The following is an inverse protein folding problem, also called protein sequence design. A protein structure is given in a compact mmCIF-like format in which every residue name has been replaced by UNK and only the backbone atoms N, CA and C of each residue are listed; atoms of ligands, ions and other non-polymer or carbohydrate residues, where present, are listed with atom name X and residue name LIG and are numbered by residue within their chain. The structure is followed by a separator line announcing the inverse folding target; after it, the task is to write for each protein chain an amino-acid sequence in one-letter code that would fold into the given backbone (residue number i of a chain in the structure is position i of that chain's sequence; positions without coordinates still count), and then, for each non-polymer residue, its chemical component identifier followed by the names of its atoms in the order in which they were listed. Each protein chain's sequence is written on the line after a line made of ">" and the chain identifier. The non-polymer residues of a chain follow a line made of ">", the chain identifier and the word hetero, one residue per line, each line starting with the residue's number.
data_IF_891981301290
#
_entry.id   IF_891981301290
#
_cell.length_a   1.000
_cell.length_b   1.000
_cell.length_c   1.000
_cell.angle_alpha   90.00
_cell.angle_beta   90.00
_cell.angle_gamma   90.00
#
_symmetry.space_group_name_H-M   'P 1'
#
loop_
_entity.id
_entity.type
_entity.pdbx_description
1 polymer ?
#
# COMPACT_ATOMS: atom_id res chain seq x y z
N UNK A 1 -7.90 -31.40 16.20
CA UNK A 1 -8.86 -30.97 17.57
C UNK A 1 -10.02 -30.47 16.35
N UNK A 2 -11.16 -30.49 16.68
CA UNK A 2 -12.12 -29.31 15.93
C UNK A 2 -12.26 -28.22 16.57
N UNK A 3 -12.02 -27.23 15.79
CA UNK A 3 -12.19 -25.65 16.02
C UNK A 3 -13.03 -25.27 16.90
N UNK A 4 -13.03 -24.91 18.15
CA UNK A 4 -14.34 -24.26 19.09
C UNK A 4 -14.98 -23.44 18.10
N UNK A 5 -16.15 -23.53 17.61
CA UNK A 5 -16.97 -22.47 17.10
C UNK A 5 -16.88 -20.91 17.67
N UNK A 6 -16.47 -20.16 16.97
CA UNK A 6 -16.54 -18.77 17.55
C UNK A 6 -17.98 -18.49 18.19
N UNK A 7 -17.81 -17.84 19.34
CA UNK A 7 -19.69 -18.00 19.57
C UNK A 7 -19.90 -17.22 18.60
N UNK A 8 -21.04 -16.88 18.07
CA UNK A 8 -22.00 -16.03 17.47
C UNK A 8 -22.36 -14.30 18.09
N UNK A 9 -22.17 -14.71 19.49
CA UNK A 9 -22.30 -13.11 19.78
C UNK A 9 -20.67 -12.34 20.13
N UNK A 10 -19.71 -12.79 19.37
CA UNK A 10 -18.32 -12.17 19.37
C UNK A 10 -18.22 -11.80 18.01
N UNK A 11 -19.11 -11.91 16.81
CA UNK A 11 -18.87 -11.89 16.19
C UNK A 11 -20.11 -10.49 15.68
N UNK A 12 -18.74 -9.04 15.01
CA UNK A 12 -19.54 -8.42 15.42
C UNK A 12 -20.56 -8.05 13.93
N UNK A 13 -20.05 -8.55 12.50
CA UNK A 13 -21.20 -9.10 11.64
C UNK A 13 -21.76 -9.53 12.04
N UNK A 14 -22.66 -10.25 12.92
CA UNK A 14 -23.59 -10.96 13.46
C UNK A 14 -24.74 -10.14 13.91
N UNK A 15 -26.17 -9.86 13.16
CA UNK A 15 -27.26 -9.33 13.78
C UNK A 15 -27.94 -9.55 15.32
N UNK A 16 -27.43 -11.15 16.15
CA UNK A 16 -27.31 -11.59 16.82
C UNK A 16 -26.08 -10.56 17.95
N UNK A 17 -25.59 -9.93 17.82
CA UNK A 17 -24.02 -9.48 18.21
C UNK A 17 -24.57 -8.25 19.05
N UNK A 18 -24.58 -7.69 20.35
CA UNK A 18 -24.50 -6.49 21.32
C UNK A 18 -23.52 -5.70 20.43
N UNK A 19 -22.32 -5.55 19.86
CA UNK A 19 -21.70 -5.27 19.33
C UNK A 19 -22.22 -5.09 17.84
N UNK A 20 -23.42 -5.44 17.23
CA UNK A 20 -23.43 -5.59 15.80
C UNK A 20 -23.00 -4.35 15.35
N UNK A 21 -22.53 -3.98 14.19
CA UNK A 21 -21.72 -2.95 13.38
C UNK A 21 -22.27 -2.40 12.77
N UNK A 22 -23.51 -2.91 12.27
CA UNK A 22 -24.54 -1.58 11.92
C UNK A 22 -25.51 -1.01 12.45
N UNK A 23 -25.55 -1.60 13.86
CA UNK A 23 -26.11 -0.82 15.51
C UNK A 23 -25.19 0.05 15.95
N UNK A 24 -23.75 -0.13 15.54
CA UNK A 24 -23.00 0.66 16.28
C UNK A 24 -22.25 1.71 14.90
N UNK A 25 -22.89 1.87 14.38
CA UNK A 25 -23.19 2.76 13.04
C UNK A 25 -22.22 4.28 13.44
N UNK A 26 -21.47 5.02 12.73
CA UNK A 26 -20.84 6.62 12.93
C UNK A 26 -21.94 6.68 11.83
N UNK A 27 -23.15 7.52 12.18
CA UNK A 27 -24.00 8.35 11.03
C UNK A 27 -23.29 8.85 10.34
N UNK A 28 -21.88 9.60 10.57
CA UNK A 28 -21.45 10.85 9.74
C UNK A 28 -20.72 10.37 8.82
N UNK A 29 -20.36 8.97 9.06
CA UNK A 29 -19.51 8.23 7.60
C UNK A 29 -20.39 7.61 6.77
N UNK A 30 -20.54 7.86 5.12
CA UNK A 30 -21.19 7.10 4.72
C UNK A 30 -19.85 6.34 3.40
N UNK A 31 -20.10 4.73 3.18
CA UNK A 31 -19.73 4.32 2.27
C UNK A 31 -19.60 4.08 1.24
N UNK A 32 -19.20 3.83 -0.31
CA UNK A 32 -19.60 4.15 -1.57
C UNK A 32 -18.94 2.90 -2.51
N UNK A 33 -19.18 2.28 -3.43
CA UNK A 33 -19.09 1.75 -4.36
C UNK A 33 -18.03 2.59 -5.36
N UNK A 34 -16.87 2.22 -5.74
CA UNK A 34 -15.98 3.53 -6.99
C UNK A 34 -15.41 1.57 -7.75
N UNK A 35 -15.81 2.04 -8.79
CA UNK A 35 -16.07 1.74 -10.25
C UNK A 35 -14.53 2.03 -11.10
N UNK A 36 -13.40 1.75 -11.35
CA UNK A 36 -12.76 2.39 -12.47
C UNK A 36 -12.86 2.31 -14.09
N UNK A 37 -12.93 2.71 -14.99
CA UNK A 37 -12.94 2.52 -16.20
C UNK A 37 -12.32 1.45 -16.73
N UNK A 38 -10.83 1.87 -16.28
CA UNK A 38 -10.06 0.81 -17.34
C UNK A 38 -9.55 -0.42 -16.34
N UNK A 39 -10.49 -1.00 -15.49
CA UNK A 39 -9.87 -1.98 -14.62
C UNK A 39 -10.91 -2.75 -14.23
N UNK A 40 -11.21 -3.75 -14.18
CA UNK A 40 -12.43 -5.12 -13.64
C UNK A 40 -12.61 -4.95 -11.98
N UNK A 41 -11.56 -3.58 -11.46
CA UNK A 41 -11.43 -3.27 -10.06
C UNK A 41 -12.41 -2.80 -9.43
N UNK A 42 -12.97 -3.19 -8.14
CA UNK A 42 -14.05 -1.85 -7.52
C UNK A 42 -13.36 -1.56 -6.50
N UNK A 43 -13.53 -0.35 -5.85
CA UNK A 43 -12.94 -0.31 -4.60
C UNK A 43 -14.04 1.06 -3.51
N UNK A 44 -13.96 1.14 -2.60
CA UNK A 44 -14.59 2.34 -1.55
C UNK A 44 -14.19 3.32 -1.64
N UNK A 45 -15.10 4.21 -1.49
CA UNK A 45 -14.81 5.93 -0.87
C UNK A 45 -15.23 5.77 0.04
N UNK A 46 -14.81 6.32 1.12
CA UNK A 46 -15.27 6.93 2.92
C UNK A 46 -15.72 8.39 2.28
N UNK A 47 -17.01 8.87 2.87
CA UNK A 47 -17.79 9.75 3.24
C UNK A 47 -17.79 10.62 4.25
N UNK A 48 -17.34 11.66 4.20
CA UNK A 48 -18.00 12.36 5.68
C UNK A 48 -19.27 13.16 5.68
N UNK A 49 -20.60 13.24 5.96
CA UNK A 49 -21.90 13.34 5.47
C UNK A 49 -21.58 14.87 5.51
N UNK A 50 -21.25 15.82 6.82
CA UNK A 50 -20.98 17.31 6.70
C UNK A 50 -19.99 18.24 5.75
N UNK A 51 -19.47 17.39 5.13
CA UNK A 51 -18.14 17.45 4.69
C UNK A 51 -19.06 17.89 3.07
N UNK A 52 -19.23 19.17 2.36
CA UNK A 52 -19.35 19.05 1.02
C UNK A 52 -18.71 19.57 -0.09
N UNK A 53 -17.19 19.51 0.38
CA UNK A 53 -16.66 19.98 -0.51
C UNK A 53 -15.12 19.49 0.44
N UNK A 54 -14.79 17.89 0.90
CA UNK A 54 -13.50 18.02 1.28
C UNK A 54 -12.34 18.26 0.39
N UNK A 55 -11.28 18.04 0.66
CA UNK A 55 -9.92 18.33 0.02
C UNK A 55 -9.48 17.31 -0.79
N UNK A 56 -9.72 16.05 -0.20
CA UNK A 56 -9.32 14.50 -0.76
C UNK A 56 -10.42 13.81 -1.00
N UNK A 57 -10.49 13.20 -1.75
CA UNK A 57 -11.67 11.56 -1.56
C UNK A 57 -10.53 10.59 -1.38
N UNK A 58 -11.46 10.01 0.12
CA UNK A 58 -10.79 8.69 0.88
C UNK A 58 -10.73 7.40 0.07
N UNK A 59 -9.81 6.58 -0.78
CA UNK A 59 -10.50 5.61 -1.20
C UNK A 59 -9.60 4.54 -0.82
N UNK A 60 -10.16 2.89 -0.50
CA UNK A 60 -9.60 1.87 -0.18
C UNK A 60 -10.17 0.82 -0.76
N UNK A 61 -9.19 -0.53 -0.65
CA UNK A 61 -9.19 -1.56 -1.48
C UNK A 61 -9.77 -2.68 -1.36
N UNK A 62 -9.98 -2.77 0.11
CA UNK A 62 -10.73 -3.77 0.74
C UNK A 62 -11.26 -3.98 2.11
N UNK A 63 -12.41 -4.81 1.88
CA UNK A 63 -13.66 -4.43 2.61
C UNK A 63 -13.31 -4.48 4.31
N UNK A 64 -12.47 -5.47 4.50
CA UNK A 64 -11.80 -5.48 5.90
C UNK A 64 -11.50 -4.40 6.30
N UNK A 65 -11.15 -3.67 5.44
CA UNK A 65 -10.12 -2.07 5.92
C UNK A 65 -11.48 -0.91 6.16
N UNK A 66 -12.58 -0.93 5.33
CA UNK A 66 -13.62 -0.08 5.43
C UNK A 66 -14.18 -1.08 7.09
N UNK A 67 -14.69 -1.98 7.11
CA UNK A 67 -15.17 -2.21 8.27
C UNK A 67 -13.88 -1.64 9.54
N UNK A 68 -12.71 -1.96 9.70
CA UNK A 68 -11.64 -1.57 10.64
C UNK A 68 -12.26 0.22 10.60
N UNK A 69 -12.14 1.28 9.68
CA UNK A 69 -12.10 2.34 9.94
C UNK A 69 -13.79 2.86 10.32
N UNK A 70 -14.52 1.84 9.96
CA UNK A 70 -16.41 2.22 10.64
C UNK A 70 -16.19 1.35 12.45
N UNK A 71 -14.75 0.80 12.84
CA UNK A 71 -15.36 0.47 14.25
C UNK A 71 -14.40 1.46 14.98
N UNK A 72 -13.85 2.30 14.30
CA UNK A 72 -12.58 3.53 15.36
C UNK A 72 -13.93 4.43 16.11
N UNK A 73 -13.75 4.19 17.37
CA UNK A 73 -14.61 5.22 18.32
C UNK A 73 -14.50 6.56 17.96
N UNK A 74 -13.18 7.22 17.53
CA UNK A 74 -13.01 8.31 18.14
C UNK A 74 -13.23 9.55 16.60
N UNK A 75 -13.03 8.14 15.63
CA UNK A 75 -12.87 9.14 14.16
C UNK A 75 -14.52 10.35 14.06
N UNK A 76 -13.82 11.26 13.95
CA UNK A 76 -15.32 12.32 14.00
C UNK A 76 -14.24 12.96 12.41
N UNK A 77 -13.38 12.64 11.51
CA UNK A 77 -12.78 13.11 10.08
C UNK A 77 -12.48 12.04 8.86
N UNK A 78 -12.03 12.33 7.91
CA UNK A 78 -11.31 11.84 7.34
C UNK A 78 -10.07 11.65 7.32
N UNK A 79 -9.38 12.70 8.43
CA UNK A 79 -8.15 12.97 8.37
C UNK A 79 -7.67 11.45 9.89
N UNK A 80 -9.00 11.20 10.46
CA UNK A 80 -8.82 10.12 11.35
C UNK A 80 -8.56 9.13 11.04
N UNK A 81 -8.85 8.68 10.02
CA UNK A 81 -9.08 7.29 9.32
C UNK A 81 -8.09 7.08 8.37
N UNK A 82 -7.04 8.56 7.79
CA UNK A 82 -6.21 8.36 7.17
C UNK A 82 -4.83 7.97 7.77
N UNK A 83 -5.21 8.76 9.44
CA UNK A 83 -4.01 8.49 10.13
C UNK A 83 -3.47 7.35 10.69
N UNK A 84 -5.12 6.27 10.77
CA UNK A 84 -5.20 5.19 11.65
C UNK A 84 -4.67 4.36 10.61
N UNK A 85 -5.16 4.39 9.19
CA UNK A 85 -4.57 3.77 8.37
C UNK A 85 -3.44 3.60 7.77
N UNK A 86 -2.37 4.43 7.71
CA UNK A 86 -1.34 4.79 7.59
C UNK A 86 -0.25 4.19 8.92
N UNK A 87 -1.10 4.35 10.16
CA UNK A 87 -0.62 3.99 11.06
C UNK A 87 -0.17 2.14 11.17
N UNK A 88 -1.29 1.57 10.80
CA UNK A 88 -1.12 0.08 10.40
C UNK A 88 -0.89 -0.53 8.99
N UNK A 89 -0.10 0.53 8.42
CA UNK A 89 0.14 0.42 6.90
C UNK A 89 -0.42 -0.51 6.15
N UNK A 90 -1.44 -0.12 5.96
CA UNK A 90 -2.80 -0.02 5.34
C UNK A 90 -2.58 0.52 4.02
N UNK A 91 -3.32 -0.46 2.58
CA UNK A 91 -3.33 0.43 1.24
C UNK A 91 -4.38 1.24 1.24
N UNK A 92 -3.89 2.30 0.98
CA UNK A 92 -5.39 3.95 0.86
C UNK A 92 -4.39 4.26 -0.06
N UNK A 93 -5.39 5.57 -0.82
CA UNK A 93 -5.03 6.31 -1.28
C UNK A 93 -5.88 7.71 -1.42
N UNK A 94 -5.41 9.09 -1.24
CA UNK A 94 -6.46 9.72 -0.92
C UNK A 94 -6.35 10.66 -2.57
N UNK A 95 -7.11 11.09 -2.71
CA UNK A 95 -7.62 11.62 -3.97
C UNK A 95 -8.09 12.79 -4.35
N UNK A 96 -7.00 13.82 -5.17
CA UNK A 96 -8.48 15.41 -5.46
C UNK A 96 -8.58 14.85 -6.84
N UNK A 97 -9.73 16.09 -6.74
CA UNK A 97 -10.78 16.15 -8.18
C UNK A 97 -9.52 16.89 -9.25
N UNK A 98 -9.69 16.53 -10.96
CA UNK A 98 -8.87 17.30 -11.35
C UNK A 98 -9.28 18.52 -11.59
N UNK A 99 -10.70 19.07 -11.50
CA UNK A 99 -11.26 20.37 -11.31
C UNK A 99 -10.40 21.07 -9.97
N UNK A 100 -9.79 20.59 -9.56
CA UNK A 100 -9.08 21.10 -7.89
C UNK A 100 -7.98 21.45 -8.40
N UNK A 101 -6.86 20.57 -9.13
CA UNK A 101 -5.59 20.70 -9.35
C UNK A 101 -4.90 22.26 -10.17
N UNK A 102 -3.91 22.56 -9.58
CA UNK A 102 -3.43 23.89 -9.72
C UNK A 102 -1.78 23.74 -10.14
N UNK A 103 -1.84 24.12 -11.28
CA UNK A 103 -0.62 23.38 -11.81
C UNK A 103 0.10 23.10 -12.96
N UNK A 104 1.58 23.11 -13.72
CA UNK A 104 2.05 22.72 -15.54
C UNK A 104 1.74 20.97 -14.79
N UNK A 105 1.92 20.37 -16.20
CA UNK A 105 2.18 19.16 -16.05
C UNK A 105 3.57 18.70 -16.28
N UNK A 106 4.27 18.79 -15.48
CA UNK A 106 5.61 17.97 -15.73
C UNK A 106 5.86 17.08 -16.30
N UNK A 107 6.54 16.54 -16.88
CA UNK A 107 7.11 15.27 -17.19
C UNK A 107 7.53 14.43 -16.04
N UNK A 108 7.09 13.33 -15.55
CA UNK A 108 7.71 12.35 -14.35
C UNK A 108 9.13 12.01 -14.81
N UNK A 109 10.13 12.31 -14.12
CA UNK A 109 11.74 12.00 -13.88
C UNK A 109 11.56 10.40 -13.76
N UNK A 110 12.32 10.10 -14.68
CA UNK A 110 12.45 8.63 -14.30
C UNK A 110 13.82 8.09 -13.67
N UNK A 111 13.56 7.74 -12.29
CA UNK A 111 14.86 7.62 -11.48
C UNK A 111 15.39 6.36 -11.53
N UNK A 112 17.00 6.98 -12.18
CA UNK A 112 18.08 5.51 -12.30
C UNK A 112 18.04 4.70 -11.13
N UNK A 113 17.57 3.16 -11.37
CA UNK A 113 18.25 2.14 -10.96
C UNK A 113 19.58 1.98 -10.99
N UNK A 114 20.32 1.63 -10.09
CA UNK A 114 21.89 0.96 -10.55
C UNK A 114 21.53 -0.56 -11.22
N UNK A 115 22.83 0.01 -12.59
CA UNK A 115 23.62 -1.05 -12.98
C UNK A 115 24.74 -1.56 -12.69
N UNK A 116 24.80 -2.82 -12.62
CA UNK A 116 26.42 -3.67 -12.49
C UNK A 116 26.36 -5.04 -13.19
N UNK A 117 27.77 -4.73 -13.10
CA UNK A 117 28.47 -5.50 -14.02
C UNK A 117 28.01 -7.19 -13.58
N UNK A 118 28.65 -7.84 -14.47
CA UNK A 118 28.35 -9.44 -13.99
C UNK A 118 29.18 -10.35 -13.12
N UNK A 119 28.70 -11.09 -12.13
CA UNK A 119 29.26 -11.29 -10.89
C UNK A 119 29.25 -10.29 -9.92
N UNK A 120 28.53 -8.88 -10.20
CA UNK A 120 28.17 -8.35 -8.76
C UNK A 120 27.48 -8.90 -7.36
N UNK A 121 28.82 -8.89 -6.61
CA UNK A 121 27.69 -9.78 -5.25
C UNK A 121 27.93 -7.98 -4.39
N UNK A 122 26.37 -7.73 -4.03
CA UNK A 122 26.28 -6.65 -3.04
C UNK A 122 27.39 -6.83 -1.61
N UNK A 123 27.86 -5.85 -0.95
CA UNK A 123 28.41 -5.82 0.03
C UNK A 123 28.03 -5.45 1.62
N UNK A 124 28.81 -4.76 2.75
CA UNK A 124 27.85 -4.12 3.66
C UNK A 124 27.71 -2.52 3.33
N UNK A 125 29.17 -1.99 2.72
CA UNK A 125 28.79 -0.84 1.79
C UNK A 125 28.17 -0.54 0.58
N UNK A 126 27.49 -1.20 0.10
CA UNK A 126 26.12 -1.45 -1.05
C UNK A 126 25.36 -0.96 -0.14
N UNK A 127 24.78 -2.02 0.88
CA UNK A 127 23.48 -1.40 1.90
C UNK A 127 23.33 -0.34 2.35
N UNK A 128 24.90 0.38 2.80
CA UNK A 128 24.85 1.32 3.51
C UNK A 128 24.48 2.56 2.03
N UNK A 129 25.04 2.49 1.04
CA UNK A 129 24.77 3.37 0.15
C UNK A 129 23.56 3.05 -0.54
N UNK A 130 22.53 2.25 -0.53
CA UNK A 130 21.12 2.02 -0.68
C UNK A 130 20.06 2.48 0.32
N UNK A 131 20.68 2.11 1.49
CA UNK A 131 19.54 3.31 2.77
C UNK A 131 20.05 4.25 3.04
N UNK A 132 21.13 5.34 2.32
CA UNK A 132 21.16 6.77 1.91
C UNK A 132 20.21 7.03 0.74
N UNK A 133 20.47 6.04 -0.67
CA UNK A 133 19.77 5.94 -1.75
C UNK A 133 17.88 6.32 -1.26
N UNK A 134 17.82 5.38 -0.87
CA UNK A 134 16.63 5.14 -0.51
C UNK A 134 15.88 6.96 0.49
N UNK A 135 16.65 7.08 1.35
CA UNK A 135 16.28 8.24 2.26
C UNK A 135 16.42 9.42 1.46
N UNK A 136 17.71 9.52 0.70
CA UNK A 136 17.36 10.96 -0.51
C UNK A 136 16.00 11.26 -1.17
N UNK A 137 15.54 9.76 -1.80
CA UNK A 137 14.71 9.69 -2.22
C UNK A 137 13.73 10.32 -1.25
N UNK A 138 13.11 9.31 -0.35
CA UNK A 138 11.73 9.70 0.66
C UNK A 138 12.06 10.88 1.26
N UNK A 139 12.83 11.83 0.90
CA UNK A 139 13.04 13.52 1.63
C UNK A 139 12.21 14.15 0.74
N UNK A 140 11.94 13.70 -0.16
CA UNK A 140 10.52 14.06 -1.23
C UNK A 140 8.87 13.65 -0.36
N UNK A 141 8.33 15.27 -0.29
CA UNK A 141 7.26 14.80 0.47
C UNK A 141 5.99 14.05 -0.34
N UNK A 142 6.08 14.42 -1.69
CA UNK A 142 5.13 12.92 -2.16
C UNK A 142 5.34 11.81 -2.55
N UNK A 143 6.62 11.70 -2.66
CA UNK A 143 7.06 10.09 -2.44
C UNK A 143 7.30 9.54 -1.21
N UNK A 144 7.51 10.21 -0.57
CA UNK A 144 7.08 9.47 1.15
C UNK A 144 5.34 9.70 1.30
N UNK A 145 4.94 10.65 0.90
CA UNK A 145 3.44 9.86 0.98
C UNK A 145 3.01 8.96 -0.10
N UNK A 146 3.11 8.87 -1.00
CA UNK A 146 2.80 7.98 -1.81
C UNK A 146 3.57 6.42 -1.33
N UNK A 147 4.40 6.41 -0.53
CA UNK A 147 4.85 4.88 -0.48
C UNK A 147 4.11 5.03 1.38
N UNK A 148 3.93 5.55 1.98
CA UNK A 148 3.09 5.91 2.87
C UNK A 148 1.99 5.33 2.41
N UNK A 149 1.05 5.70 1.79
CA UNK A 149 0.06 5.12 0.96
C UNK A 149 -0.33 3.44 0.63
N UNK A 150 1.18 3.15 -0.03
CA UNK A 150 1.14 2.12 -0.82
C UNK A 150 1.06 0.83 0.33
N UNK A 151 1.02 1.13 1.78
CA UNK A 151 1.14 0.16 2.63
C UNK A 151 1.83 -1.05 2.56
N UNK A 152 1.59 -2.19 3.39
CA UNK A 152 2.80 -3.33 3.45
C UNK A 152 4.50 -2.54 3.66
N UNK A 153 4.97 -3.57 2.85
CA UNK A 153 6.43 -3.40 3.02
C UNK A 153 7.17 -1.73 2.24
N UNK A 154 6.35 -1.72 1.60
CA UNK A 154 6.87 -0.23 0.90
C UNK A 154 6.55 0.71 2.42
N UNK A 155 5.35 1.07 2.75
CA UNK A 155 5.15 1.69 3.89
C UNK A 155 5.92 1.41 4.82
N UNK A 156 6.46 0.13 5.14
CA UNK A 156 7.46 0.07 6.08
C UNK A 156 8.63 0.53 5.87
N UNK A 157 9.28 0.04 5.04
CA UNK A 157 10.68 0.59 4.62
C UNK A 157 10.67 2.21 4.79
N UNK A 158 9.06 3.34 3.95
CA UNK A 158 9.29 4.50 4.08
C UNK A 158 9.23 4.74 5.80
N UNK A 159 8.61 4.38 6.86
CA UNK A 159 8.44 4.35 7.86
C UNK A 159 9.91 4.51 9.04
N UNK A 160 11.15 3.95 8.52
CA UNK A 160 12.31 4.27 8.81
C UNK A 160 12.83 6.04 8.69
N UNK A 161 12.15 6.78 7.61
CA UNK A 161 13.19 7.69 7.13
C UNK A 161 11.67 8.97 7.39
N UNK A 162 10.92 8.66 7.15
CA UNK A 162 9.35 9.17 7.84
C UNK A 162 9.39 9.63 9.22
N UNK A 163 9.14 10.52 10.06
CA UNK A 163 9.48 10.45 11.58
C UNK A 163 8.25 11.48 12.03
N UNK A 164 7.04 11.73 11.22
CA UNK A 164 5.97 12.55 11.58
C UNK A 164 4.58 11.43 10.63
N UNK A 165 3.43 11.64 11.07
CA UNK A 165 1.85 10.88 10.44
C UNK A 165 1.47 12.54 9.93
N UNK A 166 2.40 13.77 10.21
CA UNK A 166 1.84 14.86 9.29
C UNK A 166 2.50 15.19 7.54
N UNK A 167 2.95 14.14 7.57
CA UNK A 167 3.37 13.83 6.22
C UNK A 167 2.36 13.62 5.31
N UNK A 168 1.53 12.82 6.29
CA UNK A 168 0.21 12.08 5.29
C UNK A 168 -0.68 13.09 5.20
N UNK A 169 -1.49 13.97 6.34
CA UNK A 169 -1.84 15.06 7.13
C UNK A 169 -2.43 16.34 6.43
N UNK A 170 -0.83 16.47 5.57
CA UNK A 170 -0.42 17.66 4.97
C UNK A 170 -1.48 17.82 4.01
N UNK A 171 -2.26 16.60 3.17
CA UNK A 171 -2.97 16.17 2.32
C UNK A 171 -2.14 16.11 1.01
N UNK A 172 -2.42 16.19 0.04
CA UNK A 172 -2.07 15.72 -1.91
C UNK A 172 -1.34 16.92 -1.97
N UNK A 173 0.46 16.81 -2.62
CA UNK A 173 0.72 17.95 -3.02
C UNK A 173 0.15 18.70 -4.60
N UNK A 174 0.54 19.97 -4.42
CA UNK A 174 0.60 20.68 -5.91
C UNK A 174 0.86 20.23 -7.05
N UNK A 175 2.05 18.94 -7.10
CA UNK A 175 2.76 18.98 -8.37
C UNK A 175 2.58 17.48 -9.16
N UNK A 176 0.90 17.29 -9.01
CA UNK A 176 0.45 16.20 -9.41
C UNK A 176 0.69 15.76 -11.12
N UNK A 177 1.40 16.85 -11.80
CA UNK A 177 2.21 16.45 -13.10
C UNK A 177 3.10 15.55 -13.35
N UNK A 178 4.35 15.56 -11.87
CA UNK A 178 5.14 15.05 -11.84
C UNK A 178 4.87 13.67 -11.07
N UNK A 179 3.94 13.59 -9.86
CA UNK A 179 4.02 12.46 -9.03
C UNK A 179 2.79 11.97 -9.26
N UNK A 180 1.73 12.64 -9.68
CA UNK A 180 0.50 11.61 -9.89
C UNK A 180 0.57 10.79 -10.84
N UNK A 181 -0.82 10.17 -10.67
CA UNK A 181 -1.68 9.29 -11.27
C UNK A 181 -2.44 9.38 -11.36
N UNK A 182 -3.46 10.21 -12.78
CA UNK A 182 -4.77 10.13 -13.37
C UNK A 182 -5.53 8.92 -13.54
N UNK A 183 -6.49 8.99 -12.77
CA UNK A 183 -7.71 7.23 -12.93
C UNK A 183 -8.35 8.35 -13.16
N UNK A 184 -9.81 7.21 -13.89
CA UNK A 184 -11.08 7.90 -14.44
C UNK A 184 -11.96 6.68 -13.98
N UNK A 185 -12.99 7.40 -13.18
CA UNK A 185 -14.56 6.64 -12.50
C UNK A 185 -15.05 6.00 -13.41
N UNK A 186 -16.00 5.29 -13.52
CA UNK A 186 -17.55 4.83 -14.29
C UNK A 186 -18.43 6.32 -13.84
N UNK A 187 -19.44 6.83 -14.44
CA UNK A 187 -20.27 7.37 -13.99
C UNK A 187 -21.77 6.39 -13.21
N UNK A 188 -21.78 6.60 -11.60
CA UNK A 188 -22.67 6.10 -11.45
C UNK A 188 -24.16 6.58 -11.99
N UNK A 189 -25.18 5.85 -12.07
CA UNK A 189 -26.56 5.79 -12.91
C UNK A 189 -26.30 6.29 -13.92
N UNK A 190 -25.46 5.95 -14.78
CA UNK A 190 -25.82 6.31 -16.43
C UNK A 190 -25.48 7.96 -17.01
N UNK A 191 -24.99 8.86 -16.21
CA UNK A 191 -24.41 10.00 -16.25
C UNK A 191 -22.95 9.53 -17.40
N UNK A 192 -23.46 10.94 -18.35
CA UNK A 192 -21.84 10.34 -19.39
C UNK A 192 -20.75 11.25 -18.93
N UNK A 193 -20.42 12.13 -17.56
CA UNK A 193 -19.17 12.89 -17.23
C UNK A 193 -18.52 11.50 -16.35
N UNK A 194 -17.34 11.68 -17.25
CA UNK A 194 -16.64 10.93 -16.25
C UNK A 194 -16.01 11.78 -15.91
N UNK A 195 -15.48 11.24 -13.95
CA UNK A 195 -14.25 11.84 -13.07
C UNK A 195 -13.01 11.66 -13.38
N UNK A 196 -12.62 12.47 -12.97
CA UNK A 196 -10.62 12.23 -13.53
C UNK A 196 -10.30 12.64 -12.21
N UNK A 197 -9.82 11.34 -11.32
CA UNK A 197 -9.02 11.82 -10.25
C UNK A 197 -7.65 11.42 -9.70
N UNK A 198 -7.14 12.56 -9.50
CA UNK A 198 -5.41 12.67 -9.25
C UNK A 198 -4.84 11.88 -7.75
N UNK A 199 -4.23 10.95 -7.82
CA UNK A 199 -3.31 10.60 -6.80
C UNK A 199 -2.12 10.73 -6.65
N UNK A 200 -1.02 11.19 -5.63
CA UNK A 200 0.24 10.60 -5.58
C UNK A 200 0.73 9.52 -5.77
N UNK A 201 1.68 8.56 -6.79
CA UNK A 201 2.05 7.15 -6.84
C UNK A 201 3.42 7.24 -7.51
N UNK A 202 3.44 5.92 -6.39
CA UNK A 202 5.27 5.42 -6.53
C UNK A 202 5.50 5.36 -8.56
N UNK A 203 6.39 5.35 -8.86
CA UNK A 203 6.77 5.11 -10.24
C UNK A 203 7.43 3.67 -9.78
N UNK A 204 7.58 2.22 -11.30
CA UNK A 204 8.27 1.02 -11.04
C UNK A 204 9.87 1.54 -10.28
N UNK A 205 9.98 2.31 -10.85
CA UNK A 205 11.78 2.61 -10.76
C UNK A 205 11.96 3.30 -9.16
N UNK A 206 10.94 4.13 -8.93
CA UNK A 206 10.60 4.46 -7.27
C UNK A 206 10.57 3.28 -6.50
N UNK A 207 10.15 2.22 -6.76
CA UNK A 207 9.81 1.18 -5.55
C UNK A 207 10.78 0.43 -5.75
N UNK A 208 11.59 0.39 -7.14
CA UNK A 208 12.59 -0.65 -7.29
C UNK A 208 13.69 0.55 -6.25
N UNK A 209 14.05 1.47 -6.06
CA UNK A 209 14.99 1.91 -5.27
C UNK A 209 14.50 1.76 -4.11
N UNK A 210 12.82 1.73 -3.35
CA UNK A 210 12.62 1.28 -2.21
C UNK A 210 12.95 0.26 -1.40
N UNK A 211 13.07 -0.78 -2.64
CA UNK A 211 13.21 -2.29 -2.16
C UNK A 211 14.65 -2.70 -2.67
N UNK A 212 15.49 -1.80 -3.06
CA UNK A 212 16.98 -1.72 -3.25
C UNK A 212 17.57 -2.48 -4.53
N UNK A 213 16.82 -2.30 -5.69
CA UNK A 213 17.07 -3.54 -6.54
C UNK A 213 18.30 -2.55 -7.35
N UNK A 214 19.10 -4.19 -7.38
CA UNK A 214 20.21 -3.77 -9.08
C UNK A 214 19.94 -4.41 -9.96
N UNK A 215 20.49 -4.16 -11.29
CA UNK A 215 19.96 -4.27 -12.18
C UNK A 215 21.47 -4.85 -12.99
N UNK A 216 21.63 -6.13 -12.80
CA UNK A 216 23.12 -6.88 -13.19
C UNK A 216 22.89 -7.81 -14.72
N UNK A 217 24.19 -7.11 -15.65
CA UNK A 217 24.64 -7.40 -16.75
C UNK A 217 24.45 -9.04 -16.48
N UNK A 218 24.20 -9.81 -17.52
CA UNK A 218 23.81 -11.14 -18.00
C UNK A 218 24.93 -11.53 -18.81
N UNK A 219 25.53 -10.75 -19.32
CA UNK A 219 26.74 -10.97 -20.29
C UNK A 219 27.20 -9.82 -20.81
N UNK A 220 28.89 -10.67 -20.79
CA UNK A 220 29.70 -8.83 -21.42
C UNK A 220 29.95 -8.45 -22.37
N UNK A 221 28.81 -9.27 -23.30
CA UNK A 221 28.39 -8.59 -24.86
C UNK A 221 27.92 -7.58 -24.81
N UNK A 222 27.83 -6.58 -25.74
CA UNK A 222 26.83 -5.64 -25.86
C UNK A 222 25.97 -5.61 -27.14
N UNK A 223 25.72 -6.84 -27.41
CA UNK A 223 24.76 -6.88 -28.40
C UNK A 223 23.07 -8.03 -27.96
N UNK A 224 22.91 -8.09 -26.34
CA UNK A 224 22.00 -8.82 -25.89
C UNK A 224 21.77 -8.11 -24.47
N UNK A 225 21.54 -7.14 -24.20
CA UNK A 225 21.60 -6.82 -22.41
C UNK A 225 20.57 -6.92 -21.92
N UNK A 226 20.57 -8.10 -21.29
CA UNK A 226 19.70 -9.16 -20.64
C UNK A 226 20.34 -8.88 -19.07
N UNK A 227 19.53 -8.63 -18.36
CA UNK A 227 19.40 -8.48 -17.15
C UNK A 227 19.38 -9.47 -16.21
N UNK A 228 19.64 -9.48 -15.32
CA UNK A 228 18.73 -9.71 -13.74
C UNK A 228 19.08 -8.63 -12.37
N UNK A 229 17.17 -8.50 -11.63
CA UNK A 229 17.34 -8.06 -10.87
C UNK A 229 17.92 -8.99 -9.54
N UNK A 230 18.79 -8.03 -8.54
CA UNK A 230 19.39 -8.77 -7.02
C UNK A 230 18.20 -7.24 -6.37
N UNK A 231 17.92 -8.09 -5.17
CA UNK A 231 17.64 -7.03 -4.41
C UNK A 231 17.40 -6.91 -3.08
N UNK A 232 17.59 -5.85 -1.77
CA UNK A 232 18.24 -5.91 -0.79
C UNK A 232 16.06 -6.11 -0.16
N UNK A 233 15.06 -6.18 -0.54
CA UNK A 233 13.99 -6.56 -0.10
C UNK A 233 12.89 -7.22 -1.71
N UNK A 234 12.19 -7.71 -1.13
CA UNK A 234 11.07 -8.52 -2.22
C UNK A 234 10.51 -7.14 -2.83
N UNK A 235 10.33 -6.96 -4.25
CA UNK A 235 9.48 -6.43 -5.19
C UNK A 235 8.39 -6.47 -4.85
N UNK A 236 7.53 -5.80 -5.42
CA UNK A 236 5.81 -5.80 -4.85
C UNK A 236 5.22 -6.78 -5.16
N UNK A 237 5.37 -7.41 -6.89
CA UNK A 237 4.48 -8.24 -7.10
C UNK A 237 5.18 -9.89 -6.07
N UNK A 238 6.16 -9.77 -5.82
CA UNK A 238 6.65 -10.85 -4.40
C UNK A 238 5.80 -10.89 -3.48
N UNK A 239 5.78 -9.46 -3.26
CA UNK A 239 5.66 -9.57 -1.31
C UNK A 239 4.27 -9.67 -1.20
N UNK A 240 3.02 -9.46 -2.15
CA UNK A 240 2.03 -9.40 -2.29
C UNK A 240 1.22 -10.64 -2.69
N UNK A 241 1.77 -11.88 -3.07
CA UNK A 241 1.72 -13.02 -3.06
C UNK A 241 2.22 -13.85 -1.34
N UNK A 242 2.89 -13.01 -0.93
CA UNK A 242 2.97 -13.64 0.37
C UNK A 242 2.26 -13.94 1.49
N UNK A 243 3.12 -15.00 1.89
CA UNK A 243 1.90 -14.81 3.49
C UNK A 243 2.06 -14.11 4.62
N UNK A 244 2.95 -12.45 3.94
CA UNK A 244 3.28 -11.47 5.19
C UNK A 244 2.63 -10.62 4.42
N UNK A 245 1.79 -10.70 3.39
CA UNK A 245 0.63 -9.49 2.96
C UNK A 245 -0.37 -9.95 3.03
N UNK A 246 -1.19 -9.68 4.25
CA UNK A 246 -2.54 -9.46 4.91
C UNK A 246 -3.10 -8.78 4.67
N UNK A 247 -3.13 -7.60 4.04
CA UNK A 247 -3.98 -6.44 3.97
C UNK A 247 -3.50 -5.28 4.78
N UNK A 248 -3.17 -5.50 5.83
CA UNK A 248 -1.93 -4.19 6.93
C UNK A 248 -0.72 -5.00 7.38
N UNK A 249 -0.17 -4.14 8.30
CA UNK A 249 1.00 -4.66 8.53
C UNK A 249 1.46 -5.04 9.98
N UNK A 250 1.18 -6.28 10.01
CA UNK A 250 1.26 -7.03 11.32
C UNK A 250 2.17 -7.86 12.00
N UNK A 251 2.38 -7.75 13.50
CA UNK A 251 3.56 -8.47 14.10
C UNK A 251 4.08 -9.50 13.35
N UNK A 252 3.84 -10.47 12.86
CA UNK A 252 4.62 -11.24 11.94
C UNK A 252 5.33 -10.95 10.64
N UNK A 253 5.17 -9.68 10.49
CA UNK A 253 5.54 -9.22 8.90
C UNK A 253 6.51 -8.17 9.64
N UNK A 254 6.56 -7.55 10.87
CA UNK A 254 7.35 -7.31 11.50
C UNK A 254 8.43 -7.59 11.70
N UNK A 255 8.04 -8.49 12.96
CA UNK A 255 9.21 -9.96 12.99
C UNK A 255 10.24 -10.05 12.04
N UNK A 256 9.44 -10.73 10.56
CA UNK A 256 10.41 -10.82 9.43
C UNK A 256 10.98 -9.88 9.16
N UNK A 257 10.58 -8.38 8.86
CA UNK A 257 11.40 -7.86 8.28
C UNK A 257 12.48 -6.84 9.05
N UNK A 258 12.77 -6.78 10.75
CA UNK A 258 13.12 -6.85 12.01
C UNK A 258 14.02 -7.89 11.31
N UNK A 259 14.24 -8.99 11.79
CA UNK A 259 15.28 -10.27 11.45
C UNK A 259 16.30 -9.89 9.91
N UNK A 260 15.57 -9.62 8.98
CA UNK A 260 15.47 -9.43 7.41
C UNK A 260 16.97 -7.75 7.46
N UNK A 261 16.56 -6.77 8.56
CA UNK A 261 17.68 -5.75 8.96
C UNK A 261 18.17 -6.25 9.85
N UNK A 262 18.69 -7.17 10.84
CA UNK A 262 19.51 -7.57 11.37
C UNK A 262 20.55 -8.40 10.39
N UNK A 263 20.50 -9.10 9.62
CA UNK A 263 20.56 -9.94 8.97
C UNK A 263 22.15 -9.00 8.54
N UNK A 264 21.34 -8.15 7.89
CA UNK A 264 22.25 -6.51 6.71
C UNK A 264 22.88 -6.37 7.38
N UNK A 265 22.53 -5.66 8.58
CA UNK A 265 23.49 -4.77 9.73
C UNK A 265 24.65 -5.60 10.28
N UNK A 266 24.02 -6.79 10.82
CA UNK A 266 25.61 -7.43 11.47
C UNK A 266 26.08 -8.44 10.00
N UNK A 267 25.83 -8.10 8.31
CA UNK A 267 26.99 -8.95 7.58
C UNK A 267 26.76 -10.27 7.72
N UNK A 268 25.86 -11.12 7.74
CA UNK A 268 25.56 -12.30 7.64
C UNK A 268 25.52 -12.82 6.27
N UNK A 269 26.21 -13.91 6.44
CA UNK A 269 26.41 -14.40 5.34
C UNK A 269 24.88 -14.76 4.51
N UNK A 270 23.35 -14.86 5.16
CA UNK A 270 22.32 -15.25 4.79
C UNK A 270 21.54 -13.84 4.11
N UNK A 271 22.24 -12.40 4.91
CA UNK A 271 21.89 -11.73 4.45
C UNK A 271 22.27 -10.39 3.24
N UNK A 272 21.86 -11.69 2.55
CA UNK A 272 22.53 -11.12 1.16
C UNK A 272 21.16 -10.44 -0.17
N UNK A 273 21.47 -9.95 -0.96
CA UNK A 273 20.33 -9.54 -1.95
C UNK A 273 20.22 -10.87 -3.01
N UNK A 274 18.75 -10.97 -3.09
CA UNK A 274 18.00 -11.94 -3.67
C UNK A 274 17.36 -11.52 -5.15
N UNK A 275 17.35 -12.53 -5.56
CA UNK A 275 16.87 -12.42 -6.96
C UNK A 275 15.20 -12.88 -6.56
N UNK A 276 14.28 -12.89 -7.76
CA UNK A 276 12.79 -13.42 -7.89
C UNK A 276 12.51 -14.51 -7.27
N UNK A 277 13.02 -15.33 -8.11
CA UNK A 277 12.86 -17.27 -7.64
C UNK A 277 13.00 -17.04 -5.55
N UNK A 278 14.49 -16.76 -5.54
CA UNK A 278 15.01 -16.75 -4.08
C UNK A 278 13.41 -15.71 -2.80
N UNK A 279 12.86 -15.19 -3.41
CA UNK A 279 12.17 -14.29 -2.60
C UNK A 279 11.46 -14.62 -2.23
N UNK A 280 10.64 -15.35 -3.67
CA UNK A 280 9.03 -16.18 -3.12
C UNK A 280 9.67 -17.30 -2.16
N UNK A 281 10.90 -18.27 -2.27
CA UNK A 281 11.20 -19.38 -1.12
C UNK A 281 10.76 -18.64 0.32
N UNK A 282 11.78 -17.34 0.07
CA UNK A 282 11.59 -16.67 1.49
C UNK A 282 10.61 -16.25 2.02
N UNK A 283 9.62 -15.67 1.55
CA UNK A 283 8.37 -14.96 1.97
C UNK A 283 7.49 -15.82 2.15
N UNK A 284 6.98 -17.19 1.03
CA UNK A 284 6.23 -17.80 0.95
C UNK A 284 4.96 -18.14 2.63
N UNK A 285 6.00 -18.16 3.69
CA UNK A 285 5.39 -18.23 4.93
C UNK A 285 3.90 -18.63 4.86
N UNK A 286 3.86 -19.83 5.71
CA UNK A 286 2.59 -19.99 6.27
C UNK A 286 1.26 -20.51 5.31
N UNK A 287 1.08 -21.39 4.38
CA UNK A 287 0.22 -22.02 3.02
C UNK A 287 -1.16 -21.44 3.38
N UNK A 288 -2.04 -21.29 4.50
CA UNK A 288 -3.04 -21.39 5.11
C UNK A 288 -3.81 -20.00 5.63
N UNK A 289 -2.54 -19.16 5.55
CA UNK A 289 -3.11 -17.81 6.24
C UNK A 289 -3.88 -16.69 5.01
N UNK A 290 -3.20 -17.03 3.67
CA UNK A 290 -4.05 -16.19 2.87
C UNK A 290 -5.00 -16.58 2.21
N UNK A 291 -5.64 -18.20 2.59
CA UNK A 291 -6.82 -18.94 2.03
C UNK A 291 -7.83 -18.14 3.45
N UNK A 292 -6.86 -18.20 4.62
CA UNK A 292 -8.19 -17.57 5.47
C UNK A 292 -8.49 -15.61 5.34
N UNK A 293 -7.55 -14.97 5.16
CA UNK A 293 -7.45 -14.02 4.77
C UNK A 293 -8.99 -13.48 3.60
N UNK A 294 -8.82 -14.48 2.66
CA UNK A 294 -9.41 -14.16 1.15
C UNK A 294 -10.84 -14.55 1.86
N UNK A 295 -11.07 -15.23 2.61
CA UNK A 295 -12.70 -15.95 3.47
C UNK A 295 -12.64 -14.69 4.11
N UNK A 296 -12.07 -14.07 5.18
CA UNK A 296 -12.98 -12.42 5.71
C UNK A 296 -12.81 -11.76 4.75
N UNK A 297 -12.24 -11.59 3.93
CA UNK A 297 -12.62 -10.40 2.96
C UNK A 297 -13.69 -10.52 1.90
N UNK A 298 -14.26 -12.12 1.81
CA UNK A 298 -15.10 -12.00 1.36
C UNK A 298 -16.67 -11.86 2.24
N UNK A 299 -16.66 -12.45 3.11
CA UNK A 299 -17.27 -12.34 4.28
C UNK A 299 -17.53 -10.45 4.55
N UNK A 300 -16.42 -9.92 4.77
CA UNK A 300 -16.71 -8.56 4.83
C UNK A 300 -17.27 -7.59 3.68
N UNK A 301 -17.04 -8.03 2.73
CA UNK A 301 -17.81 -7.57 1.26
C UNK A 301 -19.11 -8.24 1.25
N UNK A 302 -19.26 -8.95 1.32
CA UNK A 302 -20.67 -9.50 1.51
C UNK A 302 -21.24 -8.78 2.42
N UNK A 303 -20.99 -8.70 3.55
CA UNK A 303 -21.15 -7.22 4.49
C UNK A 303 -21.65 -6.04 4.13
N UNK A 304 -20.60 -5.58 3.99
CA UNK A 304 -20.83 -4.37 3.49
C UNK A 304 -21.61 -3.81 2.02
N UNK A 305 -22.32 -5.10 1.21
CA UNK A 305 -23.12 -5.06 0.35
C UNK A 305 -24.86 -4.99 0.31
N UNK A 306 -24.68 -6.02 1.70
CA UNK A 306 -26.28 -6.39 2.14
C UNK A 306 -26.33 -4.68 3.22
N UNK A 307 -25.57 -4.30 3.80
CA UNK A 307 -25.91 -3.66 4.83
C UNK A 307 -25.80 -1.60 4.44
N UNK A 308 -24.76 -1.41 4.03
CA UNK A 308 -23.71 -0.11 3.57
C UNK A 308 -24.22 0.41 2.26
N UNK A 309 -23.95 -0.69 1.24
CA UNK A 309 -23.92 -0.23 -0.11
C UNK A 309 -25.39 -0.74 -0.97
#
# INVERSE_FOLDING_TARGET
>A
MPACPISRRWWDMNPEASHYLSRCRKPEFVVRLVRWCNTSKTSYEILHIHDTNPPYKLIIYRATDILHCLRLPNATRLDDLVEELCQYGTRFNVYVDEKNLVGPQHARFQDAIPYRPLGFKPEISDYAYYVRKRGTLLEDPAIARAALMHGGLIWRIAMEHVSSSDVILSGPGQDMGRYGMRHTLEPQGGSRDRCHLWTESLSEDQIDIICGVYRIYRSTSASNSFTQDLSWFPRQRSFTSSGLDLGHWNADAEDWYQRRVQLYVMGDPKGRCLNQSQWKGNIRLWRTTIRTFKGIEAVSQGFLNRQLL
#
